data_IF_274777867970
#
_entry.id   IF_274777867970
#
_cell.length_a   1.000
_cell.length_b   1.000
_cell.length_c   1.000
_cell.angle_alpha   90.00
_cell.angle_beta   90.00
_cell.angle_gamma   90.00
#
_symmetry.space_group_name_H-M   'P 1'
#
loop_
_entity.id
_entity.type
_entity.pdbx_description
1 polymer ?
#
# COMPACT_ATOMS: atom_id res chain seq x y z
N UNK A 1 5.49 -5.59 12.50
CA UNK A 1 4.64 -6.94 11.11
C UNK A 1 5.56 -6.72 10.65
N UNK A 2 6.45 -8.04 10.00
CA UNK A 2 7.59 -7.66 9.44
C UNK A 2 7.73 -7.75 7.77
N UNK A 3 6.75 -7.75 7.22
CA UNK A 3 6.22 -8.28 6.00
C UNK A 3 6.37 -6.61 4.73
N UNK A 4 6.28 -5.53 5.19
CA UNK A 4 6.33 -4.14 4.07
C UNK A 4 7.31 -3.82 4.12
N UNK A 5 8.14 -4.10 5.18
CA UNK A 5 9.73 -3.39 4.99
C UNK A 5 10.44 -3.72 3.98
N UNK A 6 10.23 -4.92 3.02
CA UNK A 6 10.95 -5.11 1.69
C UNK A 6 11.00 -4.33 1.03
N UNK A 7 9.36 -3.46 1.20
CA UNK A 7 9.22 -2.27 -0.70
C UNK A 7 9.58 -0.90 0.07
N UNK A 8 10.06 -0.86 1.07
CA UNK A 8 11.03 0.24 1.19
C UNK A 8 11.65 1.23 0.12
N UNK A 9 11.67 1.89 -0.13
CA UNK A 9 12.31 2.52 -1.65
C UNK A 9 11.64 2.04 -3.30
N UNK A 10 10.49 1.02 -3.07
CA UNK A 10 10.06 0.21 -4.65
C UNK A 10 8.56 0.89 -4.51
N UNK A 11 8.46 1.08 -5.89
CA UNK A 11 7.28 1.21 -6.51
C UNK A 11 6.18 0.28 -6.50
N UNK A 12 5.27 0.32 -5.74
CA UNK A 12 4.25 -0.81 -5.71
C UNK A 12 2.80 -0.02 -6.02
N UNK A 13 1.83 -0.98 -5.88
CA UNK A 13 0.61 -0.60 -5.97
C UNK A 13 0.06 -0.80 -4.67
N UNK A 14 -1.00 0.05 -3.75
CA UNK A 14 -1.74 -0.67 -2.59
C UNK A 14 -2.93 -0.38 -3.05
N UNK A 15 -3.78 -1.30 -2.52
CA UNK A 15 -5.02 -2.11 -2.19
C UNK A 15 -5.68 -1.75 -0.59
N UNK A 16 -6.90 -0.80 -0.40
CA UNK A 16 -6.87 -0.82 0.71
C UNK A 16 -8.51 -1.50 0.76
N UNK A 17 -8.39 -2.17 2.15
CA UNK A 17 -9.44 -2.85 2.49
C UNK A 17 -9.90 -2.45 3.61
N UNK A 18 -11.14 -1.62 3.88
CA UNK A 18 -11.55 -1.29 5.23
C UNK A 18 -12.55 -2.12 6.00
N UNK A 19 -13.26 -3.23 5.57
CA UNK A 19 -13.96 -3.87 5.87
C UNK A 19 -13.81 -5.49 5.90
N UNK A 20 -14.48 -6.10 6.39
CA UNK A 20 -14.22 -7.95 5.45
C UNK A 20 -15.28 -7.94 4.42
N UNK A 21 -16.38 -7.10 4.37
CA UNK A 21 -17.25 -7.31 3.25
C UNK A 21 -16.27 -6.95 1.57
N UNK A 22 -15.38 -5.42 2.13
CA UNK A 22 -14.89 -5.25 0.90
C UNK A 22 -13.52 -6.29 0.37
N UNK A 23 -13.03 -6.62 1.60
CA UNK A 23 -11.97 -7.76 0.87
C UNK A 23 -12.89 -9.43 0.64
N UNK A 24 -13.70 -9.88 1.18
CA UNK A 24 -14.53 -10.71 0.73
C UNK A 24 -14.71 -10.62 -0.80
N UNK A 25 -15.29 -9.41 -1.46
CA UNK A 25 -15.62 -9.10 -2.61
C UNK A 25 -15.05 -8.58 -3.38
N UNK A 26 -13.59 -8.74 -3.28
CA UNK A 26 -12.39 -8.30 -3.70
C UNK A 26 -12.70 -6.77 -4.46
N UNK A 27 -13.05 -6.05 -4.08
CA UNK A 27 -13.15 -4.74 -3.73
C UNK A 27 -13.33 -4.02 -2.90
N UNK A 28 -11.70 -3.49 -3.19
CA UNK A 28 -10.86 -2.05 -2.66
C UNK A 28 -12.11 -0.87 -2.14
N UNK A 29 -11.85 -0.25 -1.34
CA UNK A 29 -12.27 0.63 -0.58
C UNK A 29 -11.85 1.81 -1.27
N UNK A 30 -10.08 1.46 -1.74
CA UNK A 30 -9.27 2.74 -2.07
C UNK A 30 -7.96 2.19 -2.65
N UNK A 31 -7.65 2.26 -3.75
CA UNK A 31 -6.45 2.15 -4.23
C UNK A 31 -5.26 3.05 -4.27
N UNK A 32 -3.83 3.24 -4.38
CA UNK A 32 -3.12 4.04 -4.68
C UNK A 32 -2.16 3.52 -5.30
N UNK A 33 -1.94 3.97 -6.42
CA UNK A 33 -1.27 3.54 -7.50
C UNK A 33 0.46 3.97 -7.97
N UNK A 34 1.15 3.50 -8.51
CA UNK A 34 2.38 4.35 -8.65
C UNK A 34 2.82 4.45 -7.68
N UNK A 35 2.87 4.04 -6.42
CA UNK A 35 3.40 5.12 -5.47
C UNK A 35 4.98 4.54 -4.73
N UNK A 36 5.27 5.57 -4.03
CA UNK A 36 7.25 4.87 -3.50
C UNK A 36 6.69 4.43 -2.31
N UNK A 37 7.65 3.55 -1.40
CA UNK A 37 6.98 3.26 -0.43
C UNK A 37 8.33 4.12 0.29
N UNK A 38 8.11 5.54 1.47
CA UNK A 38 9.03 6.20 2.08
C UNK A 38 9.25 5.07 3.41
N UNK A 39 8.50 4.98 3.82
CA UNK A 39 8.70 4.42 5.11
C UNK A 39 7.42 3.28 6.13
N UNK A 40 8.13 2.34 6.77
CA UNK A 40 7.29 2.02 7.42
C UNK A 40 7.24 1.41 8.72
N UNK A 41 6.49 1.85 9.64
CA UNK A 41 6.43 1.31 10.88
C UNK A 41 4.99 0.77 11.34
N UNK A 42 4.85 -0.09 12.70
CA UNK A 42 3.72 -1.16 13.08
C UNK A 42 2.77 -0.49 12.41
N UNK A 43 2.70 0.67 12.79
CA UNK A 43 1.19 1.33 12.48
C UNK A 43 0.78 1.93 11.58
N UNK A 44 1.94 2.42 10.93
CA UNK A 44 2.20 3.37 9.35
C UNK A 44 2.78 3.01 8.42
N UNK A 45 2.04 3.06 7.33
CA UNK A 45 2.94 2.94 5.96
C UNK A 45 3.10 4.43 5.26
N UNK A 46 4.01 5.20 5.32
CA UNK A 46 4.28 6.74 4.63
C UNK A 46 4.53 5.80 2.94
N UNK A 47 3.68 6.89 2.10
CA UNK A 47 4.17 6.54 0.71
C UNK A 47 4.45 7.99 -0.05
N UNK A 48 4.87 8.29 -1.29
CA UNK A 48 4.57 9.14 -1.95
C UNK A 48 4.42 8.91 -3.79
N UNK A 49 3.71 10.08 -3.79
CA UNK A 49 2.70 9.73 -4.76
C UNK A 49 3.68 10.39 -6.07
N UNK A 50 3.28 9.91 -7.70
CA UNK A 50 3.95 10.61 -8.60
C UNK A 50 4.32 12.18 -8.17
N UNK A 51 3.39 12.60 -7.91
CA UNK A 51 3.11 14.14 -7.72
C UNK A 51 3.78 14.81 -6.88
N UNK A 52 5.05 14.22 -6.02
CA UNK A 52 5.56 14.40 -4.33
C UNK A 52 4.76 14.54 -3.70
N UNK A 53 3.63 14.09 -3.41
CA UNK A 53 2.61 14.25 -1.96
C UNK A 53 2.92 12.58 -1.72
N UNK A 54 3.24 13.25 -0.04
CA UNK A 54 3.80 12.44 0.90
C UNK A 54 2.28 11.82 1.55
N UNK A 55 2.14 10.24 1.53
CA UNK A 55 0.65 10.64 2.40
C UNK A 55 0.88 9.26 3.28
N UNK A 56 0.15 9.07 4.22
CA UNK A 56 0.54 8.42 5.27
C UNK A 56 -0.70 7.73 6.02
N UNK A 57 -1.13 5.87 5.61
CA UNK A 57 -1.47 5.31 5.80
C UNK A 57 -1.60 4.31 7.29
N UNK A 58 -3.05 4.76 7.85
CA UNK A 58 -3.07 4.35 9.21
C UNK A 58 -3.52 2.68 8.96
N UNK A 59 -2.56 1.75 9.42
CA UNK A 59 -2.75 0.65 9.31
C UNK A 59 -3.83 -0.20 10.05
N UNK A 60 -4.28 0.41 11.34
CA UNK A 60 -5.09 0.20 12.55
C UNK A 60 -6.37 0.23 11.74
N UNK A 61 -6.71 1.57 10.84
CA UNK A 61 -7.83 1.14 10.05
C UNK A 61 -8.32 0.79 9.29
N UNK A 62 -7.33 -0.67 8.63
CA UNK A 62 -7.68 -1.09 7.62
C UNK A 62 -7.75 -2.18 8.40
N UNK A 63 -8.89 -3.29 7.64
CA UNK A 63 -9.32 -4.49 7.38
C UNK A 63 -8.07 -5.17 6.92
N UNK A 64 -7.28 -4.82 5.89
CA UNK A 64 -6.38 -5.58 5.35
C UNK A 64 -5.51 -4.67 3.79
N UNK A 65 -4.60 -4.61 3.73
CA UNK A 65 -3.83 -3.90 2.99
C UNK A 65 -3.09 -4.74 2.18
N UNK A 66 -2.76 -4.72 1.01
CA UNK A 66 -2.08 -5.76 -0.33
C UNK A 66 -1.67 -5.01 -0.99
N UNK A 67 -0.49 -5.08 -1.16
CA UNK A 67 0.69 -4.41 -1.94
C UNK A 67 1.53 -5.56 -2.80
N UNK A 68 1.07 -4.93 -4.00
CA UNK A 68 1.53 -5.09 -5.05
C UNK A 68 2.92 -4.31 -5.64
N UNK A 69 3.89 -5.46 -6.01
CA UNK A 69 5.57 -4.45 -6.78
C UNK A 69 5.14 -4.31 -8.21
N UNK A 70 4.77 -3.26 -8.28
CA UNK A 70 5.21 -2.79 -9.74
C UNK A 70 6.36 -4.08 -10.13
N UNK A 71 6.20 -5.68 -11.21
CA UNK A 71 6.84 -6.13 -11.99
C UNK A 71 7.21 -5.51 -13.29
N UNK A 72 8.21 -4.54 -13.00
CA UNK A 72 9.09 -4.00 -14.17
C UNK A 72 8.94 -5.39 -15.21
N UNK A 73 8.34 -4.92 -16.48
CA UNK A 73 7.73 -5.93 -17.51
C UNK A 73 9.40 -5.81 -17.99
N UNK A 74 9.82 -7.14 -17.50
CA UNK A 74 11.24 -7.03 -17.64
C UNK A 74 10.92 -7.80 -19.48
N UNK A 75 11.83 -7.30 -19.97
CA UNK A 75 12.08 -6.97 -21.95
C UNK A 75 11.82 -8.73 -22.72
#
# INVERSE_FOLDING_TARGET
MVGLQKYLGAKVNIYIYASIESYNNEREDTSLKDVTVMGVTDDFIEIEDERGLSHCINLKKCFSVVVERERSLGY
#
